data_IF_061964017991
#
_entry.id   IF_061964017991
#
_cell.length_a   1.000
_cell.length_b   1.000
_cell.length_c   1.000
_cell.angle_alpha   90.00
_cell.angle_beta   90.00
_cell.angle_gamma   90.00
#
_symmetry.space_group_name_H-M   'P 1'
#
loop_
_entity.id
_entity.type
_entity.pdbx_description
1 polymer ?
#
# COMPACT_ATOMS: atom_id res chain seq x y z
N UNK A 1 -10.98 6.95 -15.48
CA UNK A 1 -11.88 5.17 -15.32
C UNK A 1 -10.80 5.06 -13.60
N UNK A 2 -11.90 4.59 -12.58
CA UNK A 2 -11.44 3.89 -11.67
C UNK A 2 -10.70 2.78 -11.98
N UNK A 3 -9.82 2.60 -10.76
CA UNK A 3 -9.26 0.90 -10.86
C UNK A 3 -9.72 0.18 -10.62
N UNK A 4 -9.48 -1.11 -10.91
CA UNK A 4 -10.33 -2.23 -10.79
C UNK A 4 -10.36 -2.66 -9.36
N UNK A 5 -10.97 -3.03 -8.24
CA UNK A 5 -10.97 -3.10 -6.97
C UNK A 5 -10.53 -4.96 -6.93
N UNK A 6 -9.24 -5.14 -6.31
CA UNK A 6 -9.20 -6.65 -5.85
C UNK A 6 -9.93 -6.88 -5.34
N UNK A 7 -10.93 -7.60 -5.69
CA UNK A 7 -11.76 -8.57 -4.83
C UNK A 7 -11.49 -9.35 -3.57
N UNK A 8 -10.69 -9.75 -3.63
CA UNK A 8 -10.25 -10.81 -3.57
C UNK A 8 -9.95 -10.20 -1.68
N UNK A 9 -8.88 -9.10 -1.74
CA UNK A 9 -8.80 -8.81 -0.68
C UNK A 9 -10.03 -8.08 0.45
N UNK A 10 -10.94 -7.60 -0.71
CA UNK A 10 -11.81 -6.98 0.42
C UNK A 10 -12.66 -8.09 1.06
N UNK A 11 -12.67 -9.64 0.30
CA UNK A 11 -13.39 -10.59 1.09
C UNK A 11 -12.76 -11.47 1.90
N UNK A 12 -11.56 -11.70 1.74
CA UNK A 12 -10.44 -12.44 2.61
C UNK A 12 -9.53 -11.57 3.30
N UNK A 13 -8.92 -10.56 2.88
CA UNK A 13 -8.58 -9.40 3.73
C UNK A 13 -9.08 -8.23 4.49
N UNK A 14 -10.23 -7.93 4.81
CA UNK A 14 -10.86 -6.78 4.70
C UNK A 14 -10.60 -6.17 6.02
N UNK A 15 -9.72 -6.80 7.17
CA UNK A 15 -9.01 -6.32 8.39
C UNK A 15 -7.72 -5.19 7.93
N UNK A 16 -7.27 -5.65 6.77
CA UNK A 16 -5.70 -5.11 6.47
C UNK A 16 -6.36 -4.61 5.06
N UNK A 17 -7.95 -4.23 4.34
CA UNK A 17 -8.15 -3.61 3.05
C UNK A 17 -9.09 -2.29 3.42
N UNK A 18 -9.18 -1.55 2.78
CA UNK A 18 -9.72 -0.27 2.97
C UNK A 18 -10.17 0.34 1.50
N UNK A 19 -11.58 1.45 1.47
CA UNK A 19 -11.89 1.73 0.83
C UNK A 19 -12.12 3.46 1.29
N UNK A 20 -12.21 4.21 0.50
CA UNK A 20 -12.68 5.70 1.02
C UNK A 20 -13.61 6.12 -0.27
N UNK A 21 -14.68 6.35 0.16
CA UNK A 21 -15.80 7.15 -0.60
C UNK A 21 -16.14 8.58 -0.41
N UNK A 22 -16.65 9.08 -1.57
CA UNK A 22 -17.34 10.33 -1.30
C UNK A 22 -18.77 10.65 -0.90
N UNK A 23 -19.10 11.38 -0.18
CA UNK A 23 -20.87 11.69 -0.11
C UNK A 23 -21.42 11.15 -0.86
N UNK A 24 -21.41 11.04 -2.22
CA UNK A 24 -22.40 10.34 -2.97
C UNK A 24 -22.06 9.00 -2.78
N UNK A 25 -21.15 8.09 -2.21
CA UNK A 25 -20.74 6.32 -1.99
C UNK A 25 -20.21 6.23 -3.67
N UNK A 26 -19.72 7.20 -4.44
CA UNK A 26 -18.32 6.96 -5.49
C UNK A 26 -17.20 6.53 -4.60
N UNK A 27 -16.42 5.67 -5.24
CA UNK A 27 -15.05 5.10 -4.53
C UNK A 27 -14.50 5.55 -5.15
N UNK A 28 -13.22 6.83 -4.21
CA UNK A 28 -12.39 7.39 -4.40
C UNK A 28 -10.76 7.05 -4.52
N UNK A 29 -11.10 6.00 -3.41
CA UNK A 29 -9.88 5.47 -2.98
C UNK A 29 -9.77 4.08 -1.91
N UNK A 30 -9.01 3.27 -2.73
CA UNK A 30 -8.32 2.14 -1.84
C UNK A 30 -7.58 1.68 -1.70
N UNK A 31 -7.15 1.32 -0.55
CA UNK A 31 -5.39 0.18 -0.17
C UNK A 31 -6.02 -0.71 0.37
N UNK A 32 -5.15 -2.32 -0.27
CA UNK A 32 -5.19 -3.43 0.27
C UNK A 32 -4.00 -4.10 0.60
N UNK A 33 -4.30 -4.70 1.45
CA UNK A 33 -2.74 -5.61 1.92
C UNK A 33 -3.23 -7.05 2.96
N UNK A 34 -2.22 -7.36 3.65
CA UNK A 34 -2.22 -8.51 4.90
C UNK A 34 -0.95 -8.59 5.42
N UNK A 35 -1.30 -9.10 6.99
CA UNK A 35 -0.24 -9.29 7.76
C UNK A 35 0.21 -10.85 7.06
N UNK A 36 2.01 -10.83 7.05
CA UNK A 36 2.48 -11.79 6.55
C UNK A 36 2.28 -13.00 7.34
N UNK A 37 2.02 -14.04 6.90
CA UNK A 37 1.73 -15.26 7.07
C UNK A 37 2.90 -15.70 7.21
N UNK A 38 4.51 -15.25 6.88
CA UNK A 38 5.92 -15.81 6.90
C UNK A 38 6.87 -15.08 8.16
N UNK A 39 6.20 -13.89 7.66
CA UNK A 39 7.40 -12.79 8.98
C UNK A 39 6.05 -12.66 9.84
N UNK A 40 6.62 -13.09 11.33
CA UNK A 40 5.66 -12.89 12.24
C UNK A 40 5.38 -11.41 12.24
N UNK A 41 6.47 -10.09 12.54
CA UNK A 41 6.13 -8.98 12.80
C UNK A 41 5.76 -8.30 11.43
N UNK A 42 5.78 -8.30 10.25
CA UNK A 42 5.53 -7.59 9.23
C UNK A 42 4.27 -7.90 8.53
N UNK A 43 4.02 -6.70 7.90
CA UNK A 43 2.73 -7.05 7.19
C UNK A 43 2.97 -6.58 5.91
N UNK A 44 2.12 -6.50 4.72
CA UNK A 44 2.57 -5.82 3.35
C UNK A 44 1.32 -5.31 2.80
N UNK A 45 1.76 -4.15 1.95
CA UNK A 45 0.37 -3.31 1.27
C UNK A 45 0.51 -4.01 0.02
N UNK A 46 -0.41 -4.61 -0.70
CA UNK A 46 -0.21 -5.05 -2.39
C UNK A 46 -0.32 -3.79 -3.23
N UNK A 47 -1.42 -3.16 -3.09
CA UNK A 47 -1.74 -2.21 -3.91
C UNK A 47 -2.63 -1.30 -3.42
N UNK A 48 -2.74 0.49 -3.90
CA UNK A 48 -3.14 1.37 -3.56
C UNK A 48 -3.75 2.10 -5.07
N UNK A 49 -4.86 2.47 -4.89
CA UNK A 49 -5.51 3.21 -5.94
C UNK A 49 -5.84 4.46 -5.34
N UNK A 50 -5.73 5.51 -6.12
CA UNK A 50 -6.59 6.81 -5.60
C UNK A 50 -6.81 7.67 -7.05
N UNK A 51 -8.20 7.68 -6.75
CA UNK A 51 -8.81 8.85 -8.29
C UNK A 51 -8.08 10.17 -8.43
N UNK A 52 -7.99 9.85 -9.65
CA UNK A 52 -7.08 11.30 -9.94
C UNK A 52 -7.78 12.74 -9.46
N UNK A 53 -9.23 12.82 -9.39
CA UNK A 53 -9.48 13.94 -9.54
C UNK A 53 -9.52 13.48 -7.43
N UNK A 54 -9.20 12.84 -6.86
CA UNK A 54 -9.15 12.84 -5.38
C UNK A 54 -7.22 13.58 -5.08
N UNK A 55 -6.59 13.43 -6.13
CA UNK A 55 -4.89 13.17 -5.67
C UNK A 55 -4.92 14.92 -5.04
N UNK A 56 -3.96 14.96 -4.28
CA UNK A 56 -3.50 16.24 -3.58
C UNK A 56 -4.69 16.41 -2.55
N UNK A 57 -5.59 15.74 -2.06
CA UNK A 57 -6.57 15.97 -0.73
C UNK A 57 -5.89 15.35 0.06
N UNK A 58 -4.83 14.52 0.19
CA UNK A 58 -4.35 13.63 1.00
C UNK A 58 -4.81 12.08 1.85
N UNK A 59 -5.62 11.84 0.16
CA UNK A 59 -6.58 10.54 0.87
C UNK A 59 -5.59 9.32 0.89
N UNK A 60 -4.29 9.56 -0.18
CA UNK A 60 -3.67 8.65 -0.09
C UNK A 60 -2.42 8.52 1.25
N UNK A 61 -2.33 8.98 1.75
CA UNK A 61 -1.91 9.27 3.35
C UNK A 61 -2.98 8.41 4.18
N UNK A 62 -4.43 9.58 4.41
CA UNK A 62 -5.21 8.95 5.14
C UNK A 62 -5.07 7.20 5.14
N UNK A 63 -5.20 7.11 3.80
CA UNK A 63 -5.59 5.20 3.96
C UNK A 63 -4.62 4.42 4.55
N UNK A 64 -3.45 5.09 4.14
CA UNK A 64 -2.02 4.19 4.46
C UNK A 64 -1.63 4.69 6.26
N UNK A 65 -2.38 5.72 6.66
CA UNK A 65 -2.38 5.88 8.02
C UNK A 65 -3.57 4.83 8.61
N UNK A 66 -4.23 4.62 8.01
CA UNK A 66 -5.15 3.85 8.56
C UNK A 66 -4.66 2.10 8.43
N UNK A 67 -4.08 1.75 7.68
CA UNK A 67 -3.70 1.05 7.16
C UNK A 67 -2.00 0.35 8.35
N UNK A 68 -1.41 1.61 8.82
CA UNK A 68 -0.47 1.52 9.85
C UNK A 68 -1.28 1.24 11.34
N UNK A 69 -2.04 1.96 11.55
CA UNK A 69 -3.37 2.20 12.85
C UNK A 69 -3.11 0.49 12.87
N UNK A 70 -3.98 0.10 11.47
CA UNK A 70 -4.45 -1.65 11.73
C UNK A 70 -2.95 -2.47 11.99
N UNK A 71 -1.65 -2.42 11.45
CA UNK A 71 -1.09 -3.07 12.02
C UNK A 71 -0.24 -2.93 13.08
N UNK A 72 -0.22 -1.57 13.52
CA UNK A 72 -0.28 -1.67 14.91
C UNK A 72 -0.60 -2.56 16.08
N UNK A 73 -2.27 -2.34 15.77
CA UNK A 73 -3.54 -3.07 16.64
C UNK A 73 -3.01 -4.35 16.40
N UNK A 74 -2.64 -4.58 15.46
CA UNK A 74 -2.38 -6.60 15.30
C UNK A 74 -0.84 -7.05 16.04
N UNK A 75 -0.28 -5.79 16.38
CA UNK A 75 1.22 -5.88 17.30
C UNK A 75 2.14 -5.94 16.37
N UNK A 76 2.04 -5.85 14.64
CA UNK A 76 3.12 -6.11 14.35
C UNK A 76 3.81 -4.35 14.06
N UNK A 77 5.00 -4.36 13.78
CA UNK A 77 5.79 -3.17 13.49
C UNK A 77 6.83 -3.07 12.61
N UNK A 78 6.15 -3.64 11.37
CA UNK A 78 6.87 -3.28 9.87
C UNK A 78 5.91 -3.66 8.92
N UNK A 79 6.30 -2.29 7.84
CA UNK A 79 5.26 -2.71 6.92
C UNK A 79 5.89 -2.75 5.28
N UNK A 80 5.54 -3.65 4.64
CA UNK A 80 6.80 -3.98 3.64
C UNK A 80 5.54 -3.45 2.48
N UNK A 81 5.95 -3.35 1.24
CA UNK A 81 5.76 -2.84 -0.44
C UNK A 81 6.99 -2.85 -1.46
N UNK A 82 6.14 -3.43 -2.44
CA UNK A 82 6.86 -3.29 -4.00
C UNK A 82 6.40 -1.94 -4.77
N UNK A 83 7.38 -1.79 -5.70
CA UNK A 83 6.70 -0.64 -6.37
C UNK A 83 7.92 -0.45 -7.89
N UNK A 84 7.53 -0.14 -9.07
CA UNK A 84 8.59 0.15 -10.57
C UNK A 84 9.19 1.20 -9.92
N UNK A 85 10.99 0.93 -10.61
CA UNK A 85 11.46 1.78 -10.25
C UNK A 85 11.40 3.05 -11.15
N UNK A 86 10.55 2.49 -11.66
CA UNK A 86 9.94 3.53 -13.00
C UNK A 86 8.47 4.55 -12.93
N UNK A 87 8.34 4.26 -11.48
CA UNK A 87 7.20 5.29 -11.24
C UNK A 87 7.73 5.84 -9.93
N UNK A 88 8.26 7.19 -10.58
CA UNK A 88 9.07 7.79 -9.58
C UNK A 88 8.48 8.47 -8.51
N UNK A 89 6.88 9.06 -9.21
CA UNK A 89 5.68 9.33 -7.89
C UNK A 89 5.72 8.52 -7.38
N UNK A 90 5.35 7.11 -6.89
CA UNK A 90 5.47 6.37 -6.40
C UNK A 90 6.24 6.04 -5.09
N UNK A 91 7.61 6.24 -6.08
CA UNK A 91 8.70 5.87 -4.42
C UNK A 91 8.38 7.06 -3.95
N UNK A 92 8.35 8.75 -4.31
CA UNK A 92 8.36 9.85 -3.55
C UNK A 92 7.22 9.59 -2.64
N UNK A 93 5.91 9.10 -2.84
CA UNK A 93 4.97 9.06 -1.88
C UNK A 93 5.23 7.85 -0.67
N UNK A 94 6.00 7.19 -1.54
CA UNK A 94 6.24 6.22 0.26
C UNK A 94 7.43 6.66 1.41
N UNK A 95 8.37 7.46 0.30
CA UNK A 95 9.63 8.02 0.88
C UNK A 95 8.46 8.86 2.28
N UNK A 96 8.05 9.75 1.35
CA UNK A 96 7.29 11.02 1.88
C UNK A 96 6.25 10.28 3.40
N UNK A 97 6.04 9.22 3.04
CA UNK A 97 5.19 8.54 4.21
C UNK A 97 6.05 7.76 5.39
N UNK A 98 7.60 7.93 5.00
CA UNK A 98 8.50 7.13 5.70
C UNK A 98 9.03 5.35 5.95
N UNK A 99 8.73 5.58 4.51
CA UNK A 99 9.15 4.55 4.19
C UNK A 99 10.72 4.50 2.94
N UNK A 100 11.94 3.20 3.50
CA UNK A 100 12.96 3.93 2.74
C UNK A 100 13.15 2.32 1.94
N UNK A 101 14.30 2.44 1.12
CA UNK A 101 14.40 1.99 -0.09
C UNK A 101 15.16 0.66 0.80
N UNK A 102 14.98 -0.55 0.69
CA UNK A 102 15.30 -1.71 1.06
C UNK A 102 16.61 -2.16 0.31
N UNK A 103 15.92 -2.19 -1.09
CA UNK A 103 16.49 -2.67 -2.71
C UNK A 103 16.35 -2.66 -3.61
N UNK A 104 16.97 -2.45 -4.61
CA UNK A 104 16.63 -2.97 -5.76
C UNK A 104 16.62 -4.01 -6.40
N UNK A 105 15.70 -4.79 -6.87
CA UNK A 105 15.78 -6.21 -7.64
C UNK A 105 15.15 -6.48 -8.94
N UNK A 106 16.43 -6.90 -9.37
CA UNK A 106 16.69 -6.96 -11.07
C UNK A 106 15.72 -8.27 -11.58
N UNK A 107 14.70 -8.09 -12.13
CA UNK A 107 13.91 -9.12 -12.65
C UNK A 107 12.86 -9.90 -10.83
N UNK A 108 12.41 -9.07 -10.32
CA UNK A 108 11.95 -9.85 -9.39
C UNK A 108 10.30 -10.35 -9.67
N UNK A 109 10.09 -9.16 -10.63
CA UNK A 109 8.66 -10.02 -10.98
C UNK A 109 8.41 -10.92 -12.49
N UNK A 110 9.71 -11.11 -12.74
CA UNK A 110 9.98 -11.47 -14.34
C UNK A 110 11.01 -10.93 -15.40
N UNK A 111 11.47 -11.25 -16.44
CA UNK A 111 12.31 -10.45 -17.06
C UNK A 111 11.89 -9.54 -17.48
N UNK A 112 12.72 -8.25 -16.94
CA UNK A 112 12.26 -6.73 -17.32
C UNK A 112 11.67 -6.19 -16.61
N UNK A 113 11.57 -6.85 -15.05
CA UNK A 113 10.35 -6.29 -14.34
C UNK A 113 11.21 -6.43 -13.16
N UNK A 114 12.06 -4.99 -12.79
CA UNK A 114 12.67 -4.96 -11.71
C UNK A 114 11.88 -4.24 -10.63
N UNK A 115 12.12 -4.61 -9.44
CA UNK A 115 10.96 -3.57 -8.59
C UNK A 115 12.23 -3.22 -7.58
N UNK A 116 11.68 -2.14 -6.62
CA UNK A 116 11.97 -1.70 -5.36
C UNK A 116 11.17 -2.11 -4.23
N UNK A 117 12.07 -2.26 -3.30
CA UNK A 117 11.61 -3.03 -2.22
C UNK A 117 11.97 -1.91 -1.26
N UNK A 118 10.30 -1.41 -0.70
CA UNK A 118 10.51 -0.52 0.53
C UNK A 118 9.83 -0.90 1.62
N UNK A 119 10.40 -0.53 2.99
CA UNK A 119 10.09 -1.26 4.49
C UNK A 119 9.82 0.49 4.78
N UNK A 120 8.95 0.24 6.08
CA UNK A 120 9.09 1.30 6.45
C UNK A 120 9.11 0.67 8.07
N UNK A 121 9.11 0.95 9.15
CA UNK A 121 9.18 0.37 10.54
C UNK A 121 8.45 1.74 11.28
N UNK A 122 7.09 0.77 11.91
CA UNK A 122 6.03 1.29 13.22
C UNK A 122 6.71 1.49 14.30
N UNK A 123 7.63 2.36 15.03
CA UNK A 123 7.59 2.75 16.66
C UNK A 123 6.57 3.30 16.99
#
# INVERSE_FOLDING_TARGET
MAPMLPKLFFIHFEGTSFVAEDEAGELRGFVCGFLSQTAADEAYIHFVGVDPGARGDGLGRALYERFFAEVRGSGRTVVRCVTSPVNERSVAFHEAMGFEVDRVVPDYDGPGEDRVLLVKRLT
#
